data_IF_267552098607
#
_entry.id   IF_267552098607
#
_cell.length_a   1.000
_cell.length_b   1.000
_cell.length_c   1.000
_cell.angle_alpha   90.00
_cell.angle_beta   90.00
_cell.angle_gamma   90.00
#
_symmetry.space_group_name_H-M   'P 1'
#
loop_
_entity.id
_entity.type
_entity.pdbx_description
1 polymer ?
#
# COMPACT_ATOMS: atom_id res chain seq x y z
N UNK A 1 -35.23 17.30 20.85
CA UNK A 1 -33.77 17.54 20.50
C UNK A 1 -33.58 16.83 19.26
N UNK A 2 -33.79 17.35 18.18
CA UNK A 2 -33.47 15.86 16.56
C UNK A 2 -31.53 15.88 16.45
N UNK A 3 -31.61 14.63 16.98
CA UNK A 3 -30.40 14.52 16.83
C UNK A 3 -29.99 14.66 15.33
N UNK A 4 -28.75 15.33 14.82
CA UNK A 4 -28.99 16.17 13.52
C UNK A 4 -27.74 14.68 12.89
N UNK A 5 -27.82 14.00 13.84
CA UNK A 5 -26.53 12.87 13.67
C UNK A 5 -27.07 10.71 13.64
N UNK A 6 -28.21 11.33 13.30
CA UNK A 6 -28.74 9.98 13.56
C UNK A 6 -29.21 8.65 11.97
N UNK A 7 -28.63 9.49 10.80
CA UNK A 7 -28.82 9.02 9.95
C UNK A 7 -27.48 10.00 8.82
N UNK A 8 -27.47 9.40 7.71
CA UNK A 8 -26.74 9.58 6.92
C UNK A 8 -26.78 11.39 6.47
N UNK A 9 -25.56 12.16 7.01
CA UNK A 9 -25.68 13.30 6.74
C UNK A 9 -24.50 13.52 5.78
N UNK A 10 -23.76 14.40 4.94
CA UNK A 10 -22.36 14.68 4.55
C UNK A 10 -22.60 15.98 5.60
N UNK A 11 -20.98 16.03 5.94
CA UNK A 11 -20.34 16.84 6.69
C UNK A 11 -19.87 18.03 6.38
N UNK A 12 -19.51 19.02 6.68
CA UNK A 12 -18.86 20.26 6.03
C UNK A 12 -18.16 20.69 7.64
N UNK A 13 -17.18 21.58 6.77
CA UNK A 13 -16.71 22.23 7.97
C UNK A 13 -16.91 22.99 9.16
N UNK A 14 -18.38 23.28 9.30
CA UNK A 14 -19.44 23.83 10.40
C UNK A 14 -19.79 22.71 11.20
N UNK A 15 -20.32 21.71 10.21
CA UNK A 15 -20.83 20.80 11.02
C UNK A 15 -20.10 19.44 11.31
N UNK A 16 -19.07 19.14 10.81
CA UNK A 16 -18.55 18.60 11.81
C UNK A 16 -17.14 18.93 12.76
N UNK A 17 -17.24 19.88 12.98
CA UNK A 17 -17.04 20.75 14.50
C UNK A 17 -18.31 19.96 15.35
N UNK A 18 -19.60 20.24 14.97
CA UNK A 18 -20.76 19.66 15.94
C UNK A 18 -20.67 18.23 16.11
N UNK A 19 -20.60 17.88 15.24
CA UNK A 19 -20.44 15.75 15.12
C UNK A 19 -19.00 15.93 15.88
N UNK A 20 -17.89 16.48 16.17
CA UNK A 20 -16.99 15.75 16.55
C UNK A 20 -17.07 15.97 18.14
N UNK A 21 -17.62 17.10 18.49
CA UNK A 21 -17.84 17.65 19.88
C UNK A 21 -19.01 16.70 20.81
N UNK A 22 -20.11 16.37 19.72
CA UNK A 22 -21.64 15.52 20.41
C UNK A 22 -21.02 13.86 20.48
N UNK A 23 -19.61 13.25 19.17
CA UNK A 23 -20.30 11.91 19.39
C UNK A 23 -18.45 11.25 20.21
N UNK A 24 -17.54 12.61 20.38
CA UNK A 24 -16.21 12.01 21.00
C UNK A 24 -16.11 12.82 21.94
N UNK A 25 -15.61 12.40 22.88
CA UNK A 25 -15.01 13.35 24.72
C UNK A 25 -13.76 14.06 24.05
N UNK A 26 -13.25 14.58 22.83
CA UNK A 26 -11.85 14.90 22.64
C UNK A 26 -11.58 15.92 23.03
N UNK A 27 -12.66 16.96 22.77
CA UNK A 27 -12.43 18.29 22.74
C UNK A 27 -13.03 18.56 24.23
N UNK A 28 -12.45 19.42 24.86
CA UNK A 28 -13.21 20.36 26.48
C UNK A 28 -14.09 21.44 25.91
N UNK A 29 -14.09 21.84 24.91
CA UNK A 29 -14.76 23.61 24.68
C UNK A 29 -14.95 23.42 23.23
N UNK A 30 -16.25 23.63 22.65
CA UNK A 30 -16.65 23.92 21.26
C UNK A 30 -16.08 25.18 20.87
N UNK A 31 -16.32 26.63 21.23
CA UNK A 31 -16.09 27.81 20.52
C UNK A 31 -14.57 27.73 20.47
N UNK A 32 -13.50 26.96 21.01
CA UNK A 32 -12.28 26.76 20.41
C UNK A 32 -11.72 25.94 19.11
N UNK A 33 -13.04 25.45 18.57
CA UNK A 33 -12.87 24.12 17.40
C UNK A 33 -12.79 25.13 16.45
N UNK A 34 -11.99 25.15 15.30
CA UNK A 34 -11.90 25.19 13.62
C UNK A 34 -11.74 23.68 13.11
N UNK A 35 -12.45 24.37 11.75
CA UNK A 35 -11.82 23.21 10.94
C UNK A 35 -11.68 23.16 9.47
N UNK A 36 -10.94 22.31 8.99
CA UNK A 36 -10.74 22.72 7.67
C UNK A 36 -10.49 21.32 6.93
N UNK A 37 -11.17 21.32 5.43
CA UNK A 37 -11.55 20.29 4.62
C UNK A 37 -10.15 20.04 3.92
N UNK A 38 -9.44 18.77 4.04
CA UNK A 38 -7.98 18.27 3.46
C UNK A 38 -8.51 18.17 1.96
N UNK A 39 -7.73 18.42 1.09
CA UNK A 39 -8.63 18.78 -0.47
C UNK A 39 -7.88 17.29 -1.09
N UNK A 40 -7.00 16.51 -0.52
CA UNK A 40 -6.36 15.46 -1.06
C UNK A 40 -6.77 14.36 -1.29
N UNK A 41 -8.44 13.88 -0.41
CA UNK A 41 -9.16 13.42 -1.08
C UNK A 41 -10.17 12.70 -2.23
N UNK A 42 -9.16 12.10 -2.98
CA UNK A 42 -10.06 11.37 -4.36
C UNK A 42 -11.34 10.80 -4.19
N UNK A 43 -11.51 9.78 -3.18
CA UNK A 43 -12.04 9.37 -2.40
C UNK A 43 -13.24 9.76 -1.82
N UNK A 44 -13.07 9.91 -0.30
CA UNK A 44 -13.96 10.19 0.67
C UNK A 44 -13.81 11.95 0.72
N UNK A 45 -14.55 12.34 1.95
CA UNK A 45 -14.67 13.56 2.13
C UNK A 45 -13.43 13.60 3.73
N UNK A 46 -12.54 14.47 3.84
CA UNK A 46 -11.16 14.65 5.00
C UNK A 46 -11.32 15.84 5.79
N UNK A 47 -11.51 15.74 6.84
CA UNK A 47 -11.49 17.36 7.46
C UNK A 47 -10.68 17.01 8.51
N UNK A 48 -9.55 17.65 9.46
CA UNK A 48 -9.10 18.38 10.12
C UNK A 48 -9.84 19.22 11.33
N UNK A 49 -10.22 18.85 12.38
CA UNK A 49 -10.55 19.58 13.47
C UNK A 49 -9.44 19.97 14.81
N UNK A 50 -9.01 20.93 15.01
CA UNK A 50 -8.54 21.52 16.51
C UNK A 50 -8.80 22.27 17.13
N UNK A 51 -8.36 22.49 18.21
CA UNK A 51 -8.26 23.31 18.97
C UNK A 51 -7.35 24.33 19.08
N UNK A 52 -7.86 25.86 18.58
CA UNK A 52 -7.35 26.64 18.65
C UNK A 52 -6.23 27.16 19.85
N UNK A 53 -6.15 27.27 21.22
CA UNK A 53 -6.18 26.68 22.01
C UNK A 53 -5.14 26.32 22.71
N UNK A 54 -5.14 24.99 22.62
CA UNK A 54 -4.30 23.76 23.38
C UNK A 54 -3.64 22.96 22.28
N UNK A 55 -3.97 23.32 21.33
CA UNK A 55 -3.33 22.80 19.60
C UNK A 55 -3.54 21.28 19.23
N UNK A 56 -4.20 20.31 20.19
CA UNK A 56 -5.13 19.58 20.28
C UNK A 56 -6.09 19.34 19.03
N UNK A 57 -5.61 17.97 18.15
CA UNK A 57 -6.22 18.11 16.59
C UNK A 57 -6.90 16.56 16.14
N UNK A 58 -7.65 16.21 15.79
CA UNK A 58 -7.80 14.38 14.66
C UNK A 58 -8.53 14.81 13.29
N UNK A 59 -8.23 13.86 12.92
CA UNK A 59 -8.86 13.55 11.58
C UNK A 59 -10.49 12.92 11.47
N UNK A 60 -10.54 13.78 10.57
CA UNK A 60 -12.40 13.07 10.57
C UNK A 60 -12.29 12.50 8.85
N UNK A 61 -12.79 11.60 8.65
CA UNK A 61 -12.68 10.91 6.96
C UNK A 61 -14.31 10.52 7.25
N UNK A 62 -15.03 10.69 6.09
CA UNK A 62 -16.20 10.12 5.77
C UNK A 62 -16.44 9.84 4.19
N UNK A 63 -17.00 8.19 4.70
CA UNK A 63 -17.44 7.92 3.13
C UNK A 63 -18.59 8.39 2.45
N UNK A 64 -18.97 8.53 1.09
CA UNK A 64 -20.34 8.53 0.44
C UNK A 64 -20.35 7.50 -0.54
N UNK A 65 -21.85 7.33 -0.75
CA UNK A 65 -21.85 6.20 -2.01
C UNK A 65 -21.13 6.27 -3.14
N UNK A 66 -20.93 7.95 -3.01
CA UNK A 66 -20.51 8.36 -4.89
C UNK A 66 -18.94 8.30 -4.64
N UNK A 67 -18.08 8.25 -5.54
CA UNK A 67 -16.60 8.60 -5.23
C UNK A 67 -17.25 9.85 -5.82
N UNK A 68 -15.98 10.59 -5.01
CA UNK A 68 -16.15 12.47 -5.13
C UNK A 68 -15.51 12.93 -6.85
N UNK A 69 -14.32 12.15 -6.89
CA UNK A 69 -13.32 12.64 -8.17
C UNK A 69 -14.12 12.12 -9.13
N UNK A 70 -14.89 11.27 -9.63
CA UNK A 70 -15.79 10.02 -10.72
C UNK A 70 -16.71 10.26 -10.87
N UNK A 71 -18.01 10.46 -9.70
CA UNK A 71 -19.50 10.04 -9.22
C UNK A 71 -19.52 8.57 -9.54
N UNK A 72 -18.81 7.89 -9.54
CA UNK A 72 -18.94 6.29 -9.35
C UNK A 72 -19.21 5.33 -8.26
N UNK A 73 -20.80 5.48 -8.06
CA UNK A 73 -20.85 4.40 -6.97
C UNK A 73 -19.85 3.45 -6.22
N UNK A 74 -19.95 3.22 -5.03
CA UNK A 74 -18.86 2.47 -4.07
C UNK A 74 -19.19 2.39 -3.16
N UNK A 75 -19.28 1.14 -2.65
CA UNK A 75 -19.70 0.53 -1.02
C UNK A 75 -19.08 1.37 -0.56
N UNK A 76 -19.75 2.01 0.94
CA UNK A 76 -19.39 2.57 2.18
C UNK A 76 -19.04 1.70 2.78
N UNK A 77 -19.30 0.17 2.56
CA UNK A 77 -18.18 -0.89 3.84
C UNK A 77 -16.85 -0.35 3.75
N UNK A 78 -16.34 -0.10 2.67
CA UNK A 78 -14.70 0.20 2.24
C UNK A 78 -14.67 1.10 3.92
N UNK A 79 -15.06 2.16 4.71
CA UNK A 79 -14.39 2.61 5.68
C UNK A 79 -14.84 1.92 6.93
N UNK A 80 -15.52 0.87 6.68
CA UNK A 80 -15.87 0.11 7.89
C UNK A 80 -14.27 -0.59 7.77
N UNK A 81 -13.85 -1.42 6.84
CA UNK A 81 -13.15 -2.16 6.84
C UNK A 81 -11.53 -1.61 7.18
N UNK A 82 -11.46 -0.12 6.37
CA UNK A 82 -10.53 0.68 6.97
C UNK A 82 -10.56 1.25 9.04
N UNK A 83 -11.52 1.41 8.94
CA UNK A 83 -11.74 1.81 10.58
C UNK A 83 -11.49 0.39 11.54
N UNK A 84 -11.53 -0.73 11.50
CA UNK A 84 -11.35 -2.07 11.95
C UNK A 84 -10.00 -2.36 11.76
N UNK A 85 -9.71 -2.18 10.23
CA UNK A 85 -8.00 -2.77 10.20
C UNK A 85 -7.11 -1.86 11.15
N UNK A 86 -7.66 -0.42 11.06
CA UNK A 86 -6.59 0.29 12.11
C UNK A 86 -6.48 -0.29 13.15
N UNK A 87 -7.80 -0.34 13.66
CA UNK A 87 -7.69 -0.99 15.15
C UNK A 87 -7.18 -2.43 15.35
N UNK A 88 -7.19 -3.50 14.37
CA UNK A 88 -6.50 -4.34 14.30
C UNK A 88 -4.82 -4.27 14.05
N UNK A 89 -4.84 -3.36 13.49
CA UNK A 89 -2.58 -2.93 13.10
C UNK A 89 -2.18 -2.06 14.49
N UNK A 90 -3.39 -1.34 14.68
CA UNK A 90 -2.92 -0.52 15.84
C UNK A 90 -2.57 -1.39 17.35
N UNK A 91 -3.17 -2.35 17.16
CA UNK A 91 -2.91 -3.64 18.34
C UNK A 91 -1.78 -4.36 18.18
N UNK A 92 -1.65 -4.88 16.84
CA UNK A 92 -0.50 -5.80 16.62
C UNK A 92 0.77 -4.90 16.16
N UNK A 93 0.49 -3.24 16.16
CA UNK A 93 1.94 -2.47 15.39
C UNK A 93 1.77 -1.27 16.39
N UNK A 94 1.78 -1.44 17.39
CA UNK A 94 1.05 0.04 18.36
C UNK A 94 2.41 1.30 17.55
N UNK A 95 1.57 2.40 17.67
CA UNK A 95 2.53 3.16 17.16
C UNK A 95 2.67 3.41 15.57
N UNK A 96 2.09 2.35 14.76
CA UNK A 96 2.89 2.57 13.37
C UNK A 96 1.23 2.77 12.47
N UNK A 97 0.26 2.95 12.90
CA UNK A 97 -1.01 3.36 12.19
C UNK A 97 -1.61 4.91 13.23
N UNK A 98 -2.46 5.41 12.85
CA UNK A 98 -3.15 6.62 13.50
C UNK A 98 -4.23 5.91 14.34
N UNK A 99 -4.34 6.14 15.69
CA UNK A 99 -5.35 5.78 16.86
C UNK A 99 -6.69 6.64 15.93
N UNK A 100 -7.50 5.04 16.06
CA UNK A 100 -9.06 5.43 16.01
C UNK A 100 -9.41 5.50 17.15
N UNK A 101 -10.08 7.02 17.29
CA UNK A 101 -10.69 7.35 18.40
C UNK A 101 -12.72 6.96 18.25
N UNK A 102 -13.19 6.95 16.77
CA UNK A 102 -14.49 6.31 16.76
C UNK A 102 -14.36 5.99 15.30
N UNK A 103 -15.47 5.17 15.30
CA UNK A 103 -16.44 4.63 14.18
C UNK A 103 -17.63 4.88 13.89
N UNK A 104 -18.50 5.12 13.52
CA UNK A 104 -19.84 5.51 13.55
C UNK A 104 -20.58 5.19 11.84
N UNK A 105 -20.82 3.85 12.08
CA UNK A 105 -21.52 2.89 10.76
C UNK A 105 -22.68 3.85 10.31
N UNK A 106 -23.67 4.49 11.22
CA UNK A 106 -24.45 4.97 10.34
C UNK A 106 -23.72 6.30 9.89
N UNK A 107 -23.20 7.22 9.91
CA UNK A 107 -22.57 8.36 9.57
C UNK A 107 -21.15 7.72 7.93
N UNK A 108 -21.12 6.63 8.51
CA UNK A 108 -19.92 5.99 7.73
C UNK A 108 -18.63 7.23 8.19
N UNK A 109 -18.75 7.54 9.43
CA UNK A 109 -17.31 8.57 9.49
C UNK A 109 -16.38 7.50 10.10
N UNK A 110 -15.08 7.78 10.25
CA UNK A 110 -14.05 7.42 10.95
C UNK A 110 -13.15 8.76 11.42
N UNK A 111 -13.10 9.00 13.03
CA UNK A 111 -12.51 9.63 13.70
C UNK A 111 -11.04 9.03 14.26
N UNK A 112 -10.19 9.99 13.89
CA UNK A 112 -8.39 9.29 14.25
C UNK A 112 -7.52 10.32 14.45
N UNK A 113 -6.72 9.86 14.98
CA UNK A 113 -5.35 10.84 15.10
C UNK A 113 -5.32 11.18 13.99
N UNK A 114 -4.90 12.96 14.37
CA UNK A 114 -3.98 13.70 13.81
C UNK A 114 -2.81 13.46 13.36
N UNK A 115 -2.07 12.84 11.90
CA UNK A 115 -0.90 12.79 11.67
C UNK A 115 -0.34 13.64 11.04
N UNK A 116 -0.70 15.22 11.12
CA UNK A 116 -0.08 15.97 9.85
C UNK A 116 1.13 16.82 10.10
N UNK A 117 2.00 16.15 11.01
CA UNK A 117 3.58 16.11 11.43
C UNK A 117 4.18 15.16 10.53
N UNK A 118 3.35 14.32 10.01
CA UNK A 118 4.37 13.43 9.28
C UNK A 118 3.90 13.87 8.07
N UNK A 119 5.00 14.00 6.88
CA UNK A 119 4.55 13.96 5.66
C UNK A 119 4.90 12.46 4.43
N UNK A 120 3.84 12.82 3.62
CA UNK A 120 3.87 11.87 2.44
C UNK A 120 5.42 10.99 1.91
N UNK A 121 5.84 9.74 2.39
CA UNK A 121 7.07 9.28 1.74
C UNK A 121 7.00 9.30 0.58
N UNK A 122 6.33 9.27 -0.50
CA UNK A 122 6.35 9.27 -1.70
C UNK A 122 6.74 11.03 -2.47
N UNK A 123 6.37 11.70 -1.72
CA UNK A 123 6.58 13.01 -2.27
C UNK A 123 8.18 13.49 -1.29
N UNK A 124 8.46 13.13 -0.30
CA UNK A 124 10.17 13.18 0.53
C UNK A 124 10.64 11.95 -0.65
N UNK A 125 10.53 10.96 -1.13
CA UNK A 125 11.47 10.79 -2.40
C UNK A 125 12.07 11.13 -2.95
N UNK A 126 10.39 11.44 -3.85
CA UNK A 126 11.01 12.43 -4.78
C UNK A 126 11.83 13.69 -5.01
N UNK A 127 11.63 14.29 -3.50
CA UNK A 127 12.70 15.78 -3.10
C UNK A 127 14.27 14.28 -3.44
N UNK A 128 14.44 13.15 -3.23
CA UNK A 128 15.68 12.72 -2.82
C UNK A 128 16.29 13.03 -1.08
N UNK A 129 14.97 12.78 -0.38
CA UNK A 129 15.26 12.19 1.23
C UNK A 129 15.33 11.29 1.51
N UNK A 130 16.26 11.07 2.56
CA UNK A 130 16.42 9.93 3.09
C UNK A 130 15.84 9.46 4.27
N UNK A 131 15.76 8.12 4.93
CA UNK A 131 15.23 8.08 6.26
C UNK A 131 16.05 6.36 6.46
N UNK A 132 17.24 6.37 7.59
CA UNK A 132 18.02 5.40 8.15
C UNK A 132 17.21 4.29 8.47
N UNK A 133 16.19 4.68 9.53
CA UNK A 133 15.13 3.87 10.23
C UNK A 133 14.68 3.22 9.33
N UNK A 134 13.80 3.17 7.74
CA UNK A 134 12.47 3.02 7.28
C UNK A 134 12.75 1.92 6.81
N UNK A 135 13.68 1.23 6.51
CA UNK A 135 14.13 -0.55 6.39
C UNK A 135 13.14 -1.20 7.66
N UNK A 136 13.51 -0.99 8.70
CA UNK A 136 13.43 -1.36 10.25
C UNK A 136 12.05 -1.30 10.36
N UNK A 137 11.55 0.50 10.33
CA UNK A 137 10.44 -0.06 10.77
C UNK A 137 9.44 -0.48 9.93
N UNK A 138 9.55 -0.16 8.44
CA UNK A 138 8.69 -0.93 7.52
C UNK A 138 8.90 -2.40 7.43
N UNK A 139 9.79 -3.11 7.62
CA UNK A 139 10.19 -4.57 7.87
C UNK A 139 9.55 -4.99 9.13
N UNK A 140 9.17 -4.11 10.17
CA UNK A 140 8.78 -4.80 11.31
C UNK A 140 6.76 -4.43 11.84
N UNK A 141 6.45 -3.31 10.98
CA UNK A 141 5.42 -3.13 10.68
C UNK A 141 4.39 -4.40 9.86
N UNK A 142 5.21 -4.52 8.80
CA UNK A 142 4.91 -5.79 8.18
C UNK A 142 5.06 -7.19 8.87
N UNK A 143 5.87 -7.61 8.95
CA UNK A 143 6.34 -8.73 10.34
C UNK A 143 5.18 -8.60 11.51
N UNK A 144 4.46 -7.62 11.82
CA UNK A 144 3.79 -7.88 12.86
C UNK A 144 2.49 -7.74 12.78
N UNK A 145 2.07 -7.12 11.64
CA UNK A 145 0.57 -7.00 11.29
C UNK A 145 0.45 -8.38 10.25
N UNK A 146 0.82 -8.51 9.67
CA UNK A 146 0.85 -10.04 8.74
C UNK A 146 0.82 -11.23 9.21
N UNK A 147 2.24 -11.43 9.74
CA UNK A 147 2.35 -13.03 10.52
C UNK A 147 1.15 -13.54 11.78
N UNK A 148 0.75 -12.36 12.64
CA UNK A 148 -0.35 -12.97 13.67
C UNK A 148 -1.62 -12.67 13.15
N UNK A 149 -1.78 -13.26 12.04
CA UNK A 149 -3.30 -13.43 11.53
C UNK A 149 -3.48 -14.55 10.43
N UNK A 150 -2.02 -15.26 10.60
CA UNK A 150 -1.67 -16.54 9.88
C UNK A 150 -2.16 -17.29 10.54
N UNK A 151 -3.00 -18.44 9.47
CA UNK A 151 -3.26 -19.98 9.91
C UNK A 151 -2.25 -20.66 10.92
N UNK A 152 -0.55 -20.64 11.21
CA UNK A 152 0.56 -20.77 11.58
C UNK A 152 0.26 -20.06 13.71
N UNK A 153 -0.43 -18.58 13.31
CA UNK A 153 -0.31 -18.18 14.45
C UNK A 153 -1.83 -18.09 15.56
N UNK A 154 -2.64 -17.75 14.69
CA UNK A 154 -3.97 -17.05 14.78
C UNK A 154 -4.93 -18.32 15.37
N UNK A 155 -5.85 -18.30 16.18
CA UNK A 155 -6.71 -19.53 16.79
C UNK A 155 -7.53 -20.13 15.12
N UNK A 156 -7.75 -21.02 15.02
CA UNK A 156 -8.40 -21.70 13.22
C UNK A 156 -9.56 -21.37 13.12
N UNK A 157 -10.38 -21.15 14.17
CA UNK A 157 -12.08 -20.56 14.87
C UNK A 157 -11.64 -19.18 14.05
N UNK A 158 -11.31 -18.38 14.86
CA UNK A 158 -11.11 -17.31 14.64
C UNK A 158 -10.33 -16.45 13.08
N UNK A 159 -9.74 -17.55 12.89
CA UNK A 159 -9.35 -17.63 11.18
C UNK A 159 -10.21 -16.81 10.56
N UNK A 160 -10.81 -18.19 10.39
CA UNK A 160 -11.90 -18.51 9.32
C UNK A 160 -13.11 -17.42 9.32
N UNK A 161 -13.80 -16.97 10.85
CA UNK A 161 -14.56 -15.75 11.38
C UNK A 161 -13.62 -14.27 10.17
N UNK A 162 -12.52 -14.22 10.54
CA UNK A 162 -11.45 -13.08 10.07
C UNK A 162 -12.25 -13.65 8.36
N UNK A 163 -11.70 -14.17 8.04
CA UNK A 163 -11.47 -14.80 6.49
C UNK A 163 -13.00 -14.37 5.95
N UNK A 164 -14.49 -14.26 6.38
CA UNK A 164 -15.34 -14.22 5.96
C UNK A 164 -15.61 -12.91 6.50
N UNK A 165 -14.74 -12.09 6.66
CA UNK A 165 -15.68 -10.80 7.58
C UNK A 165 -14.55 -10.10 6.65
N UNK A 166 -13.71 -10.20 6.48
CA UNK A 166 -12.80 -9.00 5.65
C UNK A 166 -12.44 -9.89 3.55
N UNK A 167 -14.00 -9.92 3.51
CA UNK A 167 -13.71 -10.72 1.72
C UNK A 167 -13.34 -9.27 0.70
N UNK A 168 -14.00 -8.79 1.45
CA UNK A 168 -13.61 -7.14 0.31
C UNK A 168 -13.66 -6.78 -0.91
N UNK A 169 -14.95 -7.50 -1.26
CA UNK A 169 -15.48 -7.97 -3.09
C UNK A 169 -15.23 -6.92 -3.88
N UNK A 170 -15.47 -5.73 -3.65
CA UNK A 170 -15.63 -5.12 -4.37
C UNK A 170 -13.81 -4.24 -5.11
N UNK A 171 -12.96 -4.28 -4.03
CA UNK A 171 -11.83 -4.09 -3.89
C UNK A 171 -10.89 -4.72 -4.28
N UNK A 172 -11.29 -5.61 -4.26
CA UNK A 172 -10.37 -7.30 -4.58
C UNK A 172 -10.80 -7.24 -6.32
N UNK A 173 -11.98 -7.05 -6.71
CA UNK A 173 -12.58 -7.49 -7.88
C UNK A 173 -11.62 -6.12 -8.86
N UNK A 174 -11.40 -4.89 -8.41
CA UNK A 174 -11.19 -3.91 -9.15
C UNK A 174 -9.53 -4.12 -8.76
N UNK A 175 -9.06 -4.90 -7.63
CA UNK A 175 -7.23 -5.18 -7.94
C UNK A 175 -7.27 -6.30 -8.70
N UNK A 176 -8.03 -7.68 -9.06
CA UNK A 176 -7.70 -8.57 -9.72
C UNK A 176 -7.68 -7.96 -11.11
N UNK A 177 -8.47 -6.63 -11.05
CA UNK A 177 -8.49 -6.46 -13.26
C UNK A 177 -7.46 -5.46 -13.67
N UNK A 178 -7.09 -4.41 -12.61
CA UNK A 178 -5.76 -3.33 -12.41
C UNK A 178 -4.57 -3.72 -12.57
N UNK A 179 -4.77 -5.11 -11.65
CA UNK A 179 -3.41 -5.08 -11.23
C UNK A 179 -2.63 -6.81 -12.47
N UNK A 180 -3.64 -7.57 -12.28
CA UNK A 180 -3.26 -8.78 -12.78
C UNK A 180 -4.06 -9.19 -13.97
N UNK A 181 -4.80 -8.15 -14.96
CA UNK A 181 -5.48 -8.60 -15.59
C UNK A 181 -5.17 -7.31 -17.20
N UNK A 182 -5.64 -6.34 -16.83
CA UNK A 182 -5.41 -5.02 -17.43
C UNK A 182 -4.41 -4.46 -18.57
N UNK A 183 -2.95 -4.45 -17.42
CA UNK A 183 -1.64 -4.22 -17.85
C UNK A 183 -1.38 -5.42 -18.60
N UNK A 184 -1.50 -6.53 -19.00
CA UNK A 184 -0.74 -7.41 -19.76
C UNK A 184 -1.81 -7.89 -20.58
N UNK A 185 -3.31 -7.22 -20.98
CA UNK A 185 -4.07 -7.60 -22.13
C UNK A 185 -4.56 -6.72 -22.63
N UNK A 186 -4.92 -5.11 -21.87
CA UNK A 186 -5.61 -3.96 -22.39
C UNK A 186 -6.76 -4.03 -23.11
N UNK A 187 -7.58 -5.01 -22.71
CA UNK A 187 -9.00 -4.86 -23.64
C UNK A 187 -9.86 -4.15 -22.87
N UNK A 188 -9.55 -3.73 -21.90
CA UNK A 188 -10.65 -1.72 -22.16
C UNK A 188 -9.79 -0.77 -22.63
N UNK A 189 -8.76 -1.00 -23.11
CA UNK A 189 -7.99 0.23 -24.02
C UNK A 189 -7.96 1.51 -23.08
N UNK A 190 -7.16 1.18 -21.35
CA UNK A 190 -7.29 2.28 -20.74
C UNK A 190 -5.54 2.14 -20.45
N UNK A 191 -4.75 1.24 -20.92
CA UNK A 191 -3.44 1.15 -20.69
C UNK A 191 -2.63 2.39 -21.49
N UNK A 192 -2.08 3.36 -20.75
CA UNK A 192 -1.33 4.25 -20.46
C UNK A 192 0.34 4.40 -21.12
N UNK A 193 0.81 4.68 -22.29
CA UNK A 193 2.28 4.60 -22.04
C UNK A 193 2.71 5.83 -23.38
N UNK A 194 3.80 5.87 -23.35
CA UNK A 194 4.22 7.04 -24.46
C UNK A 194 3.98 5.98 -26.27
N UNK A 195 3.55 6.94 -27.55
CA UNK A 195 3.23 6.31 -28.62
C UNK A 195 4.66 5.60 -29.10
N UNK A 196 6.27 5.95 -29.45
CA UNK A 196 7.05 5.46 -28.96
C UNK A 196 7.61 4.40 -28.92
N UNK A 197 7.17 4.00 -27.35
CA UNK A 197 6.77 3.08 -26.77
C UNK A 197 6.11 1.25 -26.90
N UNK A 198 5.18 1.87 -28.19
CA UNK A 198 4.44 1.07 -27.94
C UNK A 198 4.46 -0.41 -28.62
N UNK A 199 5.57 -0.89 -29.49
CA UNK A 199 6.01 -1.57 -30.39
C UNK A 199 6.70 -2.61 -29.14
N UNK A 200 7.39 -1.88 -28.28
CA UNK A 200 7.96 -2.57 -27.08
C UNK A 200 7.16 -2.80 -26.14
N UNK A 201 6.19 -2.22 -25.21
CA UNK A 201 4.94 -2.43 -24.61
C UNK A 201 4.24 -4.06 -25.34
N UNK A 202 3.70 -4.26 -26.23
CA UNK A 202 3.19 -4.94 -27.73
C UNK A 202 4.17 -6.43 -27.70
N UNK A 203 5.14 -6.31 -27.44
CA UNK A 203 6.07 -7.71 -27.60
C UNK A 203 6.59 -7.71 -25.80
N UNK A 204 6.70 -6.99 -24.93
CA UNK A 204 7.24 -7.43 -23.77
C UNK A 204 5.81 -7.65 -22.72
N UNK A 205 4.66 -6.90 -23.16
CA UNK A 205 3.77 -7.71 -22.86
C UNK A 205 2.75 -8.24 -22.89
N UNK A 206 1.60 -7.40 -24.02
CA UNK A 206 0.88 -8.19 -24.84
C UNK A 206 1.31 -9.62 -25.62
N UNK A 207 1.78 -9.75 -26.22
CA UNK A 207 2.84 -11.34 -26.71
C UNK A 207 3.64 -11.57 -26.14
N UNK A 208 3.76 -11.58 -24.87
CA UNK A 208 4.81 -12.64 -23.61
C UNK A 208 3.55 -14.36 -23.14
N UNK A 209 3.28 -15.15 -23.33
CA UNK A 209 2.37 -15.92 -23.01
C UNK A 209 3.49 -16.38 -21.38
N UNK A 210 4.53 -16.67 -21.38
CA UNK A 210 5.37 -16.63 -20.37
C UNK A 210 4.97 -15.63 -19.37
N UNK A 211 4.99 -14.91 -19.49
CA UNK A 211 4.54 -13.33 -18.66
C UNK A 211 3.45 -13.75 -18.09
N UNK A 212 2.46 -14.01 -19.02
CA UNK A 212 0.88 -14.10 -19.07
C UNK A 212 0.55 -15.22 -17.94
N UNK A 213 1.56 -16.48 -18.15
CA UNK A 213 1.38 -17.44 -17.25
C UNK A 213 1.68 -17.35 -16.14
N UNK A 214 2.88 -16.44 -15.64
CA UNK A 214 3.26 -16.07 -14.17
C UNK A 214 2.30 -15.10 -13.38
N UNK A 215 1.78 -14.38 -14.51
CA UNK A 215 1.19 -13.46 -13.80
C UNK A 215 -0.66 -14.08 -13.59
N UNK A 216 -0.89 -14.98 -14.51
CA UNK A 216 -2.07 -15.90 -13.86
C UNK A 216 -1.98 -16.86 -12.73
N UNK A 217 -0.89 -16.96 -12.50
CA UNK A 217 -0.52 -17.59 -11.22
C UNK A 217 -0.73 -17.19 -9.88
N UNK A 218 0.02 -15.85 -9.94
CA UNK A 218 0.25 -14.93 -9.13
C UNK A 218 -1.07 -14.42 -9.20
N UNK A 219 -1.91 -13.76 -9.99
CA UNK A 219 -3.58 -13.54 -9.84
C UNK A 219 -4.38 -14.93 -9.05
N UNK A 220 -3.66 -16.16 -9.29
CA UNK A 220 -5.01 -17.32 -8.75
C UNK A 220 -4.08 -17.14 -7.31
N UNK A 221 -2.94 -17.50 -6.66
CA UNK A 221 -2.84 -16.85 -5.36
C UNK A 221 -3.44 -15.87 -4.99
N UNK A 222 -3.20 -14.71 -5.61
CA UNK A 222 -4.31 -13.38 -5.03
C UNK A 222 -5.78 -13.56 -4.50
N UNK A 223 -6.36 -14.60 -5.38
CA UNK A 223 -7.81 -14.97 -4.77
C UNK A 223 -7.93 -15.78 -4.37
N UNK A 224 -7.22 -16.77 -3.98
CA UNK A 224 -7.74 -18.19 -3.43
C UNK A 224 -6.58 -18.51 -2.05
N UNK A 225 -5.40 -17.39 -2.29
CA UNK A 225 -4.86 -18.11 -0.80
C UNK A 225 -4.90 -16.76 0.40
N UNK A 226 -5.87 -17.09 0.84
CA UNK A 226 -6.49 -16.60 2.08
C UNK A 226 -5.31 -16.47 3.31
N UNK A 227 -3.92 -16.19 3.31
CA UNK A 227 -3.06 -16.15 3.95
C UNK A 227 -2.50 -15.43 5.06
N UNK A 228 -3.07 -14.30 5.17
CA UNK A 228 -2.65 -13.11 6.31
C UNK A 228 -3.70 -12.16 5.92
N UNK A 229 -4.29 -11.44 6.73
CA UNK A 229 -5.17 -9.96 6.62
C UNK A 229 -4.48 -9.19 6.46
N UNK A 230 -4.20 -8.58 4.61
CA UNK A 230 -3.75 -7.67 4.15
C UNK A 230 -4.37 -5.66 4.43
N UNK A 231 -3.08 -5.42 4.55
CA UNK A 231 -3.74 -3.83 4.20
C UNK A 231 -4.14 -3.18 2.91
N UNK A 232 -3.67 -4.35 1.67
CA UNK A 232 -4.31 -4.63 0.83
C UNK A 232 -4.03 -3.23 -0.46
N UNK A 233 -3.67 -2.24 0.32
CA UNK A 233 -3.01 -1.30 -0.62
C UNK A 233 -1.65 -0.21 0.19
N UNK A 234 -0.98 -1.25 0.44
CA UNK A 234 0.89 -0.81 1.09
C UNK A 234 1.42 0.19 0.26
N UNK A 235 1.25 0.70 -0.53
CA UNK A 235 1.94 1.97 -1.27
C UNK A 235 2.88 2.66 -0.40
N UNK A 236 3.92 3.42 -1.68
CA UNK A 236 4.48 4.98 -1.07
C UNK A 236 3.96 6.39 -0.49
N UNK A 237 2.70 5.85 -1.40
CA UNK A 237 1.34 7.12 -1.10
C UNK A 237 0.44 6.91 0.51
N UNK A 238 0.64 5.66 0.60
CA UNK A 238 0.15 5.30 1.98
C UNK A 238 1.10 5.23 3.58
N UNK A 239 2.46 5.40 2.85
CA UNK A 239 2.89 5.39 4.49
C UNK A 239 3.36 7.29 4.33
N UNK A 240 3.25 7.68 6.05
CA UNK A 240 3.73 8.78 6.21
C UNK A 240 5.29 9.01 7.18
N UNK A 241 6.11 9.88 7.02
CA UNK A 241 6.96 9.56 7.87
C UNK A 241 7.63 10.78 8.49
N UNK A 242 8.47 11.12 9.56
CA UNK A 242 8.93 12.27 10.20
C UNK A 242 10.14 11.61 10.44
N UNK A 243 11.08 12.48 11.15
CA UNK A 243 12.46 12.08 12.14
C UNK A 243 11.81 10.72 13.47
N UNK A 244 10.52 11.13 13.91
CA UNK A 244 10.36 9.60 14.88
C UNK A 244 9.81 8.70 14.16
N UNK A 245 9.54 8.06 13.14
CA UNK A 245 9.25 6.78 12.50
C UNK A 245 8.04 6.95 11.85
N UNK A 246 7.21 6.09 11.29
CA UNK A 246 6.76 6.05 10.00
C UNK A 246 4.44 5.80 10.79
N UNK A 247 4.08 6.45 9.69
CA UNK A 247 2.54 6.08 9.57
C UNK A 247 2.07 5.56 8.93
N UNK A 248 0.93 4.80 8.66
CA UNK A 248 0.78 3.71 7.53
C UNK A 248 -0.81 3.85 7.89
N UNK A 249 -1.06 4.44 6.54
CA UNK A 249 -2.92 4.35 6.96
C UNK A 249 -3.46 4.41 5.25
N UNK A 250 -4.95 4.14 5.47
CA UNK A 250 -5.91 3.77 3.93
C UNK A 250 -5.35 2.90 3.76
N UNK A 251 -5.97 1.24 4.69
CA UNK A 251 -5.94 0.41 4.25
C UNK A 251 -7.46 -0.11 4.25
N UNK A 252 -8.12 0.49 3.56
CA UNK A 252 -9.33 0.21 2.57
C UNK A 252 -9.94 -1.23 1.72
N UNK A 253 -8.80 -1.35 1.10
CA UNK A 253 -8.49 -2.44 0.21
C UNK A 253 -7.82 -3.94 1.12
N UNK A 254 -8.21 -3.85 2.39
CA UNK A 254 -7.46 -5.23 3.00
C UNK A 254 -8.69 -6.24 3.05
N UNK A 255 -8.13 -7.74 2.85
CA UNK A 255 -8.94 -8.46 2.81
C UNK A 255 -7.73 -9.58 3.24
N UNK A 256 -8.50 -10.78 3.64
CA UNK A 256 -6.92 -12.44 3.44
C UNK A 256 -6.78 -12.53 2.19
N UNK A 257 -5.29 -12.32 2.20
CA UNK A 257 -4.98 -12.87 1.32
C UNK A 257 -3.44 -13.31 1.32
N UNK A 258 -2.70 -13.47 -0.20
CA UNK A 258 -0.84 -14.04 0.37
C UNK A 258 -0.36 -12.72 0.50
N UNK A 259 0.49 -12.98 1.87
CA UNK A 259 1.27 -11.75 2.53
C UNK A 259 2.47 -10.78 1.94
N UNK A 260 2.76 -11.87 0.43
CA UNK A 260 3.76 -11.35 -0.35
C UNK A 260 3.52 -9.89 -1.31
N UNK A 261 2.16 -9.98 -1.34
CA UNK A 261 1.53 -8.80 -1.91
C UNK A 261 1.71 -7.28 -1.50
N UNK A 262 1.71 -7.32 0.07
CA UNK A 262 1.99 -6.13 0.90
C UNK A 262 3.29 -5.55 0.51
N UNK A 263 4.35 -6.93 0.65
CA UNK A 263 5.38 -6.85 0.89
C UNK A 263 6.17 -5.88 -0.26
N UNK A 264 5.63 -7.09 -1.63
CA UNK A 264 5.67 -6.63 -2.93
C UNK A 264 5.06 -4.92 -3.61
N UNK A 265 4.23 -4.63 -2.81
CA UNK A 265 3.90 -3.10 -3.15
C UNK A 265 4.61 -2.29 -2.24
N UNK A 266 5.63 -2.61 -1.64
CA UNK A 266 6.82 -1.47 -0.86
C UNK A 266 8.01 -1.28 -1.56
N UNK A 267 8.50 -2.95 -2.27
CA UNK A 267 9.80 -2.94 -2.74
C UNK A 267 8.84 -2.10 -4.12
N UNK A 268 7.88 -2.69 -4.54
CA UNK A 268 7.65 -2.14 -5.94
C UNK A 268 8.30 -0.35 -6.22
N UNK A 269 7.60 0.06 -4.91
CA UNK A 269 7.11 1.49 -4.93
C UNK A 269 8.59 1.96 -4.42
N UNK A 270 9.67 1.40 -3.80
CA UNK A 270 10.89 1.84 -3.70
C UNK A 270 12.01 1.60 -4.97
N UNK A 271 11.70 0.67 -5.77
CA UNK A 271 11.79 0.76 -7.38
C UNK A 271 11.50 2.41 -8.45
N UNK A 272 10.25 2.57 -7.91
CA UNK A 272 9.82 3.84 -9.03
C UNK A 272 10.92 5.24 -8.05
N UNK A 273 10.95 4.79 -6.98
CA UNK A 273 11.56 6.66 -6.27
C UNK A 273 13.30 6.31 -6.82
N UNK A 274 13.75 5.04 -6.79
CA UNK A 274 15.15 4.76 -7.38
C UNK A 274 15.07 4.80 -9.00
N UNK A 275 14.19 4.40 -10.11
CA UNK A 275 14.29 4.56 -11.31
C UNK A 275 13.76 6.15 -11.70
N UNK A 276 13.31 6.81 -10.61
CA UNK A 276 13.15 8.33 -11.21
C UNK A 276 14.67 8.90 -11.09
N UNK A 277 15.26 8.88 -9.72
CA UNK A 277 16.42 9.39 -9.36
C UNK A 277 17.78 8.58 -10.41
N UNK A 278 17.61 7.74 -11.07
CA UNK A 278 18.52 6.87 -12.10
C UNK A 278 18.46 7.61 -13.05
N UNK A 279 16.97 8.59 -13.92
CA UNK A 279 16.83 9.03 -15.09
C UNK A 279 17.37 10.71 -15.17
N UNK A 280 17.53 10.75 -13.69
CA UNK A 280 18.09 12.52 -14.20
C UNK A 280 19.08 13.16 -14.37
N UNK A 281 19.47 14.22 -15.13
CA UNK A 281 20.61 14.18 -16.04
C UNK A 281 21.66 14.44 -14.61
N UNK A 282 21.49 15.04 -13.71
CA UNK A 282 22.51 15.10 -12.08
C UNK A 282 21.86 13.95 -11.16
N UNK A 283 22.02 13.33 -11.33
CA UNK A 283 22.01 12.04 -10.37
C UNK A 283 22.02 12.70 -9.13
N UNK A 284 21.57 12.25 -7.84
CA UNK A 284 21.60 12.58 -6.42
C UNK A 284 22.06 11.00 -6.36
N UNK A 285 23.58 11.11 -6.08
CA UNK A 285 24.13 9.74 -5.60
C UNK A 285 24.07 9.00 -4.30
N UNK A 286 23.76 10.20 -3.27
CA UNK A 286 23.51 10.24 -2.21
C UNK A 286 22.54 8.97 -1.85
N UNK A 287 21.69 10.02 -2.46
CA UNK A 287 20.40 9.13 -2.27
C UNK A 287 20.03 7.91 -3.17
N UNK A 288 20.39 7.90 -3.92
CA UNK A 288 20.61 6.43 -5.05
C UNK A 288 21.65 5.13 -4.34
N UNK A 289 22.60 5.15 -3.63
CA UNK A 289 23.18 4.72 -2.83
C UNK A 289 21.94 4.18 -1.26
N UNK A 290 21.66 5.20 -1.02
CA UNK A 290 20.60 4.88 0.37
C UNK A 290 19.42 4.09 -0.28
N UNK A 291 18.78 4.64 -1.17
CA UNK A 291 17.46 3.85 -1.58
C UNK A 291 17.58 2.31 -2.09
N UNK A 292 19.06 1.94 -2.65
CA UNK A 292 19.37 1.04 -3.28
C UNK A 292 19.63 0.01 -2.12
N UNK A 293 20.51 0.36 -0.89
CA UNK A 293 20.70 -0.31 0.00
C UNK A 293 19.44 -0.71 0.66
N UNK A 294 18.54 0.29 1.31
CA UNK A 294 17.43 0.14 1.26
C UNK A 294 16.38 -0.83 1.24
N UNK A 295 16.51 -0.76 -0.10
CA UNK A 295 15.22 -1.85 -0.87
C UNK A 295 16.07 -3.50 -0.67
N UNK A 296 16.86 -3.23 -0.63
CA UNK A 296 17.68 -4.51 -0.17
C UNK A 296 17.49 -5.10 1.37
N UNK A 297 17.51 -3.90 2.43
CA UNK A 297 17.54 -4.12 3.67
C UNK A 297 15.77 -4.68 3.87
N UNK A 298 14.93 -4.08 3.03
CA UNK A 298 13.32 -4.20 3.21
C UNK A 298 12.82 -5.61 3.34
N UNK A 299 13.62 -5.98 2.07
CA UNK A 299 13.21 -7.92 1.68
C UNK A 299 13.81 -8.72 3.01
N UNK A 300 15.38 -8.09 2.84
CA UNK A 300 15.80 -9.01 3.67
C UNK A 300 16.02 -9.13 5.04
N UNK A 301 15.13 -7.83 6.01
CA UNK A 301 15.07 -7.79 7.41
C UNK A 301 13.50 -8.42 7.25
N UNK A 302 12.33 -8.22 6.24
CA UNK A 302 11.44 -8.65 6.28
C UNK A 302 11.31 -9.88 6.61
N UNK A 303 12.11 -10.79 5.35
CA UNK A 303 12.21 -12.50 5.78
C UNK A 303 12.76 -12.64 6.61
N UNK A 304 13.56 -12.19 7.27
CA UNK A 304 14.41 -12.65 8.91
C UNK A 304 13.03 -12.09 9.76
N UNK A 305 12.51 -11.35 9.72
CA UNK A 305 11.58 -11.35 10.78
C UNK A 305 10.88 -12.01 11.01
N UNK A 306 9.97 -12.42 9.64
CA UNK A 306 9.05 -13.18 9.98
C UNK A 306 9.50 -14.63 10.43
N UNK A 307 10.61 -15.15 9.51
CA UNK A 307 11.18 -16.25 10.39
C UNK A 307 11.28 -16.41 11.33
N UNK A 308 12.36 -15.52 12.27
CA UNK A 308 12.43 -15.14 13.55
C UNK A 308 11.04 -15.39 14.46
N UNK A 309 10.02 -14.80 13.90
CA UNK A 309 8.84 -14.44 15.00
C UNK A 309 7.97 -15.94 14.50
N UNK A 310 7.80 -16.78 13.57
CA UNK A 310 7.41 -18.18 13.48
C UNK A 310 8.07 -18.99 13.81
N UNK A 311 9.05 -19.09 14.10
CA UNK A 311 10.05 -20.21 14.93
C UNK A 311 9.78 -19.55 16.02
N UNK A 312 9.68 -18.41 16.84
CA UNK A 312 9.52 -18.35 18.15
C UNK A 312 7.96 -18.44 19.10
N UNK A 313 7.45 -18.29 17.97
CA UNK A 313 5.38 -18.51 18.05
C UNK A 313 4.79 -19.93 17.82
N UNK A 314 5.39 -20.65 16.48
CA UNK A 314 4.35 -21.97 15.94
C UNK A 314 4.67 -22.65 17.18
N UNK A 315 3.28 -23.26 17.44
CA UNK A 315 3.20 -24.36 18.02
C UNK A 315 3.41 -25.50 17.68
N UNK A 316 2.52 -25.69 16.61
CA UNK A 316 1.74 -27.37 15.69
C UNK A 316 3.54 -27.54 15.73
N UNK A 317 3.60 -29.01 15.81
CA UNK A 317 5.04 -29.90 15.82
C UNK A 317 5.04 -30.41 13.60
N UNK A 318 3.75 -29.81 13.20
CA UNK A 318 3.85 -30.29 11.85
C UNK A 318 4.65 -29.33 11.26
N UNK A 319 4.38 -27.82 11.72
CA UNK A 319 5.37 -26.90 11.04
C UNK A 319 6.64 -27.06 11.36
N UNK A 320 7.24 -27.67 11.04
CA UNK A 320 8.97 -27.99 11.67
C UNK A 320 9.69 -26.72 11.56
N UNK A 321 11.46 -26.96 11.44
CA UNK A 321 11.81 -25.92 10.70
C UNK A 321 12.29 -26.10 9.22
N UNK A 322 12.10 -27.09 8.56
CA UNK A 322 11.97 -27.66 7.25
C UNK A 322 10.51 -26.78 6.31
N UNK A 323 9.55 -27.02 6.94
CA UNK A 323 8.62 -26.53 6.75
C UNK A 323 8.71 -25.32 6.57
N UNK A 324 9.02 -23.87 7.58
CA UNK A 324 9.03 -22.76 8.25
C UNK A 324 9.63 -22.82 6.79
N UNK A 325 11.31 -22.78 6.40
CA UNK A 325 11.92 -22.48 5.66
C UNK A 325 11.35 -21.89 4.32
N UNK A 326 10.68 -23.61 3.91
CA UNK A 326 9.60 -23.68 2.55
C UNK A 326 8.73 -22.32 2.48
N UNK A 327 7.79 -22.26 3.17
CA UNK A 327 6.98 -21.08 3.76
C UNK A 327 7.79 -19.74 3.68
N UNK A 328 8.36 -19.19 4.23
CA UNK A 328 8.97 -17.79 4.05
C UNK A 328 9.73 -18.11 2.85
N UNK A 329 10.37 -18.93 1.97
CA UNK A 329 10.71 -19.24 0.46
C UNK A 329 9.37 -18.37 -0.01
N UNK A 330 8.51 -19.14 -0.51
CA UNK A 330 6.92 -19.15 -0.48
C UNK A 330 6.87 -17.73 -0.72
N UNK A 331 6.96 -16.76 0.35
CA UNK A 331 6.53 -15.63 0.99
C UNK A 331 7.48 -14.58 0.09
N UNK A 332 8.90 -14.82 0.10
CA UNK A 332 9.81 -14.22 -0.67
C UNK A 332 9.70 -13.84 -2.48
N UNK A 333 9.25 -15.45 -2.92
CA UNK A 333 9.19 -15.44 -3.62
C UNK A 333 7.42 -14.77 -4.83
N UNK A 334 6.37 -14.94 -3.53
CA UNK A 334 5.76 -14.15 -4.07
C UNK A 334 5.47 -12.80 -3.86
N UNK A 335 6.37 -11.95 -2.95
CA UNK A 335 6.84 -10.87 -2.80
C UNK A 335 7.28 -10.18 -3.88
N UNK A 336 8.50 -10.89 -4.58
CA UNK A 336 8.96 -10.41 -5.60
C UNK A 336 8.05 -10.46 -7.25
N UNK A 337 7.55 -11.34 -7.21
CA UNK A 337 6.23 -11.65 -8.11
C UNK A 337 5.35 -9.93 -8.24
N UNK A 338 4.67 -10.03 -6.93
CA UNK A 338 4.03 -9.08 -6.47
C UNK A 338 4.77 -7.51 -6.60
N UNK A 339 5.95 -7.49 -6.41
CA UNK A 339 6.85 -5.96 -6.72
C UNK A 339 6.67 -5.98 -8.30
N UNK A 340 6.59 -6.71 -8.88
CA UNK A 340 6.71 -6.93 -10.41
C UNK A 340 5.41 -6.59 -10.72
N UNK A 341 4.54 -6.95 -10.53
CA UNK A 341 3.03 -6.19 -11.08
C UNK A 341 2.87 -5.35 -10.97
N UNK A 342 3.04 -4.64 -9.58
CA UNK A 342 2.80 -3.13 -8.97
C UNK A 342 3.63 -2.60 -9.86
N UNK A 343 5.02 -2.65 -10.29
CA UNK A 343 5.86 -1.61 -11.15
C UNK A 343 4.92 -2.01 -12.55
N UNK A 344 4.64 -2.95 -13.36
CA UNK A 344 3.75 -3.03 -14.79
C UNK A 344 2.72 -2.08 -14.44
N UNK A 345 2.06 -2.70 -13.53
CA UNK A 345 0.41 -1.77 -13.52
C UNK A 345 0.60 -0.13 -13.05
N UNK A 346 1.57 0.12 -12.74
CA UNK A 346 1.65 1.86 -12.05
C UNK A 346 2.99 1.91 -13.55
N UNK A 347 3.22 1.92 -14.64
CA UNK A 347 3.91 2.02 -15.54
C UNK A 347 3.05 2.03 -16.49
N UNK A 348 2.46 1.49 -17.11
CA UNK A 348 1.37 1.62 -18.09
C UNK A 348 -0.10 1.24 -17.99
N UNK A 349 -0.56 1.09 -17.05
CA UNK A 349 -1.67 1.02 -16.29
C UNK A 349 -2.50 2.25 -16.18
N UNK A 350 -3.85 2.76 -15.52
CA UNK A 350 -4.45 3.70 -16.14
C UNK A 350 -4.45 4.38 -14.93
N UNK A 351 -3.09 3.96 -13.77
CA UNK A 351 -3.26 5.01 -12.47
C UNK A 351 -1.36 4.82 -12.41
N UNK A 352 -1.05 5.66 -13.44
CA UNK A 352 0.49 5.85 -13.20
C UNK A 352 1.09 6.56 -12.19
N UNK A 353 2.46 6.41 -11.50
CA UNK A 353 2.70 6.34 -10.01
C UNK A 353 3.06 8.09 -10.46
N UNK A 354 3.68 9.32 -9.55
CA UNK A 354 4.27 10.58 -9.95
C UNK A 354 5.37 11.13 -10.07
N UNK A 355 6.08 9.66 -10.20
CA UNK A 355 7.37 9.31 -10.24
C UNK A 355 7.40 9.82 -11.93
N UNK A 356 6.85 8.80 -12.99
CA UNK A 356 6.61 9.31 -13.93
C UNK A 356 5.68 10.54 -14.53
N UNK A 357 5.05 10.88 -13.93
CA UNK A 357 4.33 12.10 -14.34
C UNK A 357 5.13 13.52 -13.58
N UNK A 358 5.85 13.53 -12.75
CA UNK A 358 6.65 14.72 -12.29
C UNK A 358 7.96 15.03 -14.04
N UNK A 359 8.13 13.63 -15.10
CA UNK A 359 9.22 13.71 -16.09
C UNK A 359 8.10 15.18 -17.05
N UNK A 360 9.13 15.93 -17.04
CA UNK A 360 8.40 16.65 -18.64
C UNK A 360 9.24 16.38 -19.53
N UNK A 361 10.60 15.30 -19.63
CA UNK A 361 11.37 15.48 -20.77
C UNK A 361 10.85 14.07 -21.12
N UNK A 362 10.18 13.93 -22.44
CA UNK A 362 9.49 13.15 -22.91
C UNK A 362 10.60 11.87 -23.39
N UNK A 363 12.25 12.24 -23.70
CA UNK A 363 13.00 10.95 -23.49
C UNK A 363 13.03 10.18 -22.28
N UNK A 364 13.56 11.12 -21.44
CA UNK A 364 13.63 10.66 -19.85
C UNK A 364 12.32 9.46 -19.40
N UNK A 365 10.66 10.30 -19.56
CA UNK A 365 10.02 9.50 -19.76
C UNK A 365 9.70 8.15 -20.38
N UNK A 366 10.46 8.12 -21.86
CA UNK A 366 9.90 6.61 -22.79
C UNK A 366 11.11 5.86 -22.12
N UNK A 367 12.55 6.12 -21.86
CA UNK A 367 13.31 5.57 -20.72
C UNK A 367 13.26 4.95 -19.08
N UNK A 368 12.47 5.37 -18.50
CA UNK A 368 11.83 4.84 -17.57
C UNK A 368 10.79 4.30 -17.90
N UNK A 369 9.76 4.22 -18.73
CA UNK A 369 8.86 3.30 -18.36
C UNK A 369 9.31 1.94 -19.01
N UNK A 370 10.30 2.03 -20.10
CA UNK A 370 11.15 0.59 -20.74
C UNK A 370 11.49 0.16 -19.59
N UNK A 371 12.66 0.58 -18.42
CA UNK A 371 12.98 0.78 -17.34
C UNK A 371 12.34 -0.39 -16.71
N UNK A 372 11.43 0.35 -16.22
CA UNK A 372 10.19 -0.54 -15.28
C UNK A 372 9.86 -1.36 -15.76
N UNK A 373 9.54 -1.37 -16.79
CA UNK A 373 8.41 -2.36 -17.55
C UNK A 373 9.42 -3.60 -17.79
N UNK A 374 10.74 -3.66 -18.37
CA UNK A 374 11.58 -4.74 -18.55
C UNK A 374 11.72 -5.61 -16.83
N UNK A 375 12.09 -4.57 -16.09
CA UNK A 375 12.28 -4.91 -14.75
C UNK A 375 11.03 -5.73 -13.79
N UNK A 376 9.59 -5.21 -13.98
CA UNK A 376 8.93 -5.79 -13.74
C UNK A 376 8.71 -6.97 -14.14
N UNK A 377 8.48 -7.28 -15.66
CA UNK A 377 8.40 -8.51 -16.03
C UNK A 377 9.58 -9.81 -15.79
N UNK A 378 10.59 -8.83 -15.58
CA UNK A 378 11.72 -10.04 -14.93
C UNK A 378 11.41 -10.28 -13.59
N UNK A 379 10.99 -9.52 -12.45
CA UNK A 379 10.33 -10.16 -11.52
C UNK A 379 9.79 -11.06 -11.60
N UNK A 380 8.33 -10.83 -12.07
CA UNK A 380 7.07 -11.91 -12.29
C UNK A 380 7.89 -12.85 -13.35
N UNK A 381 8.71 -12.93 -13.65
CA UNK A 381 9.02 -13.85 -14.51
C UNK A 381 10.54 -14.96 -13.37
N UNK A 382 11.01 -14.27 -13.24
CA UNK A 382 12.18 -14.68 -12.76
C UNK A 382 11.97 -14.78 -10.70
N UNK A 383 10.89 -14.46 -10.43
CA UNK A 383 10.80 -14.33 -8.49
C UNK A 383 11.78 -15.66 -7.75
N UNK A 384 11.40 -16.52 -8.82
CA UNK A 384 11.77 -17.87 -7.62
C UNK A 384 13.57 -18.26 -7.64
N UNK A 385 14.53 -17.63 -8.77
CA UNK A 385 15.78 -17.08 -8.18
C UNK A 385 16.12 -16.07 -7.83
N UNK A 386 15.37 -14.93 -7.54
CA UNK A 386 16.24 -14.38 -6.34
C UNK A 386 16.10 -14.54 -4.89
N UNK A 387 17.18 -14.40 -4.47
CA UNK A 387 17.27 -14.99 -2.80
C UNK A 387 17.53 -13.82 -1.90
N UNK A 388 18.12 -12.38 -2.36
CA UNK A 388 18.33 -11.54 -1.52
C UNK A 388 18.16 -10.42 -2.43
N UNK A 389 17.94 -8.75 -1.82
CA UNK A 389 17.28 -7.86 -1.89
C UNK A 389 18.49 -7.18 -2.93
N UNK A 390 19.71 -7.82 -2.43
CA UNK A 390 20.97 -7.59 -3.45
C UNK A 390 20.74 -7.83 -5.12
N UNK A 391 20.37 -9.27 -4.90
CA UNK A 391 19.98 -10.13 -6.56
C UNK A 391 19.39 -8.75 -7.13
N UNK A 392 18.31 -8.75 -6.62
CA UNK A 392 17.49 -7.40 -7.17
C UNK A 392 17.44 -6.03 -7.58
N UNK A 393 18.50 -5.76 -6.60
CA UNK A 393 19.04 -3.89 -6.99
C UNK A 393 20.29 -4.42 -8.17
N UNK A 394 21.06 -5.43 -8.20
CA UNK A 394 21.79 -6.05 -9.32
C UNK A 394 20.81 -6.24 -10.52
N UNK A 395 19.87 -7.03 -10.99
CA UNK A 395 18.94 -7.24 -11.63
C UNK A 395 19.00 -5.53 -12.54
N UNK A 396 18.21 -4.79 -11.73
CA UNK A 396 17.47 -3.67 -11.97
C UNK A 396 18.77 -2.46 -12.80
N UNK A 397 20.03 -2.61 -12.00
CA UNK A 397 21.16 -2.01 -12.50
C UNK A 397 21.60 -2.89 -13.69
N UNK A 398 22.04 -3.98 -13.72
CA UNK A 398 22.26 -4.48 -15.60
C UNK A 398 21.07 -3.95 -16.57
N UNK A 399 20.08 -3.47 -16.06
CA UNK A 399 18.70 -3.15 -17.24
C UNK A 399 18.43 -1.41 -17.29
N UNK A 400 19.26 -0.95 -15.90
CA UNK A 400 19.68 0.93 -16.46
C UNK A 400 20.48 0.52 -17.66
N UNK A 401 21.61 -0.51 -17.82
CA UNK A 401 23.09 -0.31 -19.10
C UNK A 401 22.25 -0.92 -20.17
N UNK A 402 21.02 -1.38 -20.59
CA UNK A 402 19.87 -1.99 -21.90
C UNK A 402 19.01 -0.79 -22.33
N UNK A 403 18.77 0.16 -21.59
CA UNK A 403 17.51 1.50 -21.83
C UNK A 403 18.57 2.68 -21.77
#
# INVERSE_FOLDING_TARGET
MTLLFDHHVLLNCNTVIDYVFEKTNYFANKENLEAKELSDGNINYVFKVWDTVNGKSLVVKQADKFLRSSGRPLDVKRNKIEAEILQIEGKLAPGFVPEVYLYDDKMNVLVMEDISKYLNLRKELLLGKTFDFFAEDISTFVCKTLVPTTDLILDRHEKKEWVQKFINIELCDISEDLVFTEPYYNYKNRNIHTAENASFIQKVLYDDDVLKEEVGLLRNNFMNNAQALLHGDLHSGSIFINENGIKIIDPEFAFYGPMGYDIGNVIGNLFFALAYAEVQDTKNTKFIEWITSTIEKVLDLTMKKIKDFLTANVKLPLYNSIFLEKYVKSIREDSIGYAGTEIVRRTVGDSKVQEIYALEDLEKVKRIERLLTLFGTDLIKNRKIYETGKELTNSFKRMIDIV
#
